data_IF_351469473113
#
_entry.id   IF_351469473113
#
_cell.length_a   1.000
_cell.length_b   1.000
_cell.length_c   1.000
_cell.angle_alpha   90.00
_cell.angle_beta   90.00
_cell.angle_gamma   90.00
#
_symmetry.space_group_name_H-M   'P 1'
#
loop_
_entity.id
_entity.type
_entity.pdbx_description
1 polymer ?
#
# COMPACT_ATOMS: atom_id res chain seq x y z
N UNK A 1 -17.00 28.57 -25.89
CA UNK A 1 -17.12 28.60 -23.73
C UNK A 1 -16.43 27.41 -23.49
N UNK A 2 -14.82 28.04 -23.25
CA UNK A 2 -14.17 26.74 -22.64
C UNK A 2 -14.46 25.69 -21.55
N UNK A 3 -14.56 24.73 -21.27
CA UNK A 3 -15.74 24.18 -20.16
C UNK A 3 -14.89 23.73 -18.84
N UNK A 4 -15.30 24.60 -17.70
CA UNK A 4 -14.35 24.79 -16.25
C UNK A 4 -14.60 24.14 -15.34
N UNK A 5 -15.51 22.11 -16.22
CA UNK A 5 -15.91 21.04 -15.53
C UNK A 5 -14.51 20.48 -15.13
N UNK A 6 -13.51 20.17 -15.84
CA UNK A 6 -12.65 19.35 -15.75
C UNK A 6 -11.20 19.43 -14.93
N UNK A 7 -11.48 20.88 -14.41
CA UNK A 7 -10.48 20.75 -13.20
C UNK A 7 -10.69 20.69 -12.24
N UNK A 8 -12.15 20.56 -11.34
CA UNK A 8 -12.61 20.35 -10.18
C UNK A 8 -12.64 18.79 -9.45
N UNK A 9 -12.67 17.78 -10.90
CA UNK A 9 -12.97 16.30 -10.78
C UNK A 9 -11.27 15.86 -10.01
N UNK A 10 -10.44 16.25 -10.34
CA UNK A 10 -8.99 16.08 -10.52
C UNK A 10 -8.83 16.08 -8.81
N UNK A 11 -8.72 16.42 -7.93
CA UNK A 11 -8.65 16.91 -7.06
C UNK A 11 -9.38 16.36 -5.48
N UNK A 12 -9.82 15.47 -5.94
CA UNK A 12 -10.39 14.01 -4.68
C UNK A 12 -9.74 12.92 -4.78
N UNK A 13 -9.09 12.70 -5.42
CA UNK A 13 -8.97 11.22 -6.18
C UNK A 13 -7.39 10.80 -5.90
N UNK A 14 -6.52 11.63 -5.59
CA UNK A 14 -5.22 11.39 -4.85
C UNK A 14 -4.93 11.09 -3.57
N UNK A 15 -5.68 10.02 -2.91
CA UNK A 15 -5.11 9.25 -1.77
C UNK A 15 -5.04 8.17 -1.71
N UNK A 16 -4.14 7.59 -2.96
CA UNK A 16 -4.19 5.73 -2.64
C UNK A 16 -2.72 6.05 -3.33
N UNK A 17 -1.98 5.59 -2.27
CA UNK A 17 -0.32 4.60 -2.58
C UNK A 17 -0.08 4.41 -4.16
N UNK A 18 1.17 4.96 -4.42
CA UNK A 18 1.90 4.74 -5.14
C UNK A 18 3.44 4.64 -4.64
N UNK A 19 3.82 3.52 -4.19
CA UNK A 19 5.46 3.35 -3.75
C UNK A 19 6.07 2.70 -5.26
N UNK A 20 6.74 3.72 -6.02
CA UNK A 20 7.71 3.62 -6.72
C UNK A 20 9.10 4.36 -6.06
N UNK A 21 10.14 3.22 -6.19
CA UNK A 21 11.50 3.53 -5.82
C UNK A 21 12.30 4.29 -7.22
N UNK A 22 12.71 5.27 -6.98
CA UNK A 22 14.00 5.62 -7.45
C UNK A 22 14.57 6.62 -6.61
N UNK A 23 16.13 6.13 -6.85
CA UNK A 23 17.19 6.72 -6.81
C UNK A 23 17.24 7.79 -7.04
N UNK A 24 17.37 9.00 -6.05
CA UNK A 24 18.45 10.03 -6.93
C UNK A 24 19.27 10.88 -6.37
N UNK A 25 20.49 10.94 -6.98
CA UNK A 25 21.86 11.29 -6.87
C UNK A 25 21.71 13.14 -6.01
N UNK A 26 22.62 13.21 -4.59
CA UNK A 26 22.49 14.04 -4.09
C UNK A 26 23.98 14.89 -4.35
N UNK A 27 23.93 16.40 -4.70
CA UNK A 27 24.61 16.65 -5.23
C UNK A 27 24.92 17.82 -4.05
N UNK A 28 26.28 17.14 -3.79
CA UNK A 28 27.19 17.63 -2.83
C UNK A 28 27.62 19.38 -3.21
N UNK A 29 26.88 20.31 -2.16
CA UNK A 29 27.03 21.65 -2.00
C UNK A 29 28.67 22.13 -1.32
N UNK A 30 29.63 22.26 -1.29
CA UNK A 30 30.63 22.50 -0.56
C UNK A 30 30.37 23.91 0.12
N UNK A 31 30.25 23.98 1.80
CA UNK A 31 30.43 25.76 2.17
C UNK A 31 32.09 26.20 2.14
N UNK A 32 32.14 27.28 0.99
CA UNK A 32 32.57 28.21 1.28
C UNK A 32 33.38 28.80 2.46
N UNK A 33 34.38 28.35 3.37
CA UNK A 33 34.96 29.22 4.34
C UNK A 33 35.13 30.82 3.92
N UNK A 34 34.41 31.66 4.92
CA UNK A 34 34.57 32.90 5.14
C UNK A 34 35.19 33.13 6.10
N UNK A 35 36.72 33.71 5.86
CA UNK A 35 37.90 34.25 7.11
C UNK A 35 36.78 35.03 7.95
N UNK A 36 37.23 35.69 9.19
CA UNK A 36 36.69 36.40 10.27
C UNK A 36 37.69 37.42 10.30
N UNK A 37 37.04 38.35 10.12
CA UNK A 37 37.69 39.93 10.83
C UNK A 37 36.85 40.33 12.09
N UNK A 38 37.70 40.30 12.89
CA UNK A 38 38.14 40.50 14.24
C UNK A 38 38.05 42.29 13.99
N UNK A 39 37.27 42.58 14.89
CA UNK A 39 36.72 44.21 15.90
C UNK A 39 35.75 44.69 15.34
N UNK A 40 34.93 45.07 15.70
CA UNK A 40 33.80 46.59 15.43
C UNK A 40 33.26 45.73 17.25
N UNK A 41 33.14 46.88 17.60
CA UNK A 41 32.19 46.99 19.32
C UNK A 41 30.73 47.11 19.13
N UNK A 42 30.44 46.24 19.76
CA UNK A 42 28.85 46.04 19.58
C UNK A 42 28.41 47.59 20.42
N UNK A 43 27.53 47.99 19.54
CA UNK A 43 26.76 49.02 20.24
C UNK A 43 25.62 48.31 20.50
N UNK A 44 25.61 48.07 22.21
CA UNK A 44 23.75 47.64 22.82
C UNK A 44 22.85 48.23 23.39
N UNK A 45 22.51 49.14 21.79
CA UNK A 45 21.37 49.88 21.43
C UNK A 45 20.19 49.80 20.96
N UNK A 46 20.66 48.41 20.40
CA UNK A 46 19.25 47.99 18.80
C UNK A 46 17.77 47.48 20.23
N UNK A 47 16.86 48.34 20.40
CA UNK A 47 15.86 48.22 20.60
C UNK A 47 15.16 46.44 20.55
N UNK A 48 14.85 45.49 21.19
CA UNK A 48 14.63 44.23 21.10
C UNK A 48 13.47 44.02 20.07
N UNK A 49 13.31 44.16 19.04
CA UNK A 49 12.30 44.02 18.36
C UNK A 49 12.15 42.40 18.27
N UNK A 50 10.31 43.00 18.81
CA UNK A 50 10.11 41.15 19.00
C UNK A 50 9.88 40.70 17.83
N UNK A 51 10.17 39.21 17.61
CA UNK A 51 10.63 38.03 16.04
C UNK A 51 9.15 37.97 16.04
N UNK A 52 8.02 37.80 15.08
CA UNK A 52 6.58 37.31 15.15
C UNK A 52 7.55 35.37 14.83
N UNK A 53 7.59 35.06 16.14
CA UNK A 53 7.65 33.17 15.79
C UNK A 53 6.44 32.64 15.04
N UNK A 54 5.86 32.71 15.15
CA UNK A 54 4.61 32.53 14.60
C UNK A 54 3.46 33.03 14.67
N UNK A 55 2.15 33.00 13.50
CA UNK A 55 0.64 33.85 13.72
C UNK A 55 -0.43 32.56 13.08
N UNK A 56 -1.26 32.90 13.72
CA UNK A 56 -2.78 32.65 13.61
C UNK A 56 -2.96 32.96 12.07
N UNK A 57 -3.43 32.27 11.61
CA UNK A 57 -3.96 32.27 10.06
C UNK A 57 -5.17 32.30 10.00
N UNK A 58 -5.57 31.55 11.10
CA UNK A 58 -7.53 30.85 11.07
C UNK A 58 -7.82 29.84 12.51
N UNK A 59 -9.15 30.12 12.92
CA UNK A 59 -9.94 29.75 13.52
C UNK A 59 -10.69 29.29 12.89
N UNK A 60 -11.22 27.82 13.46
CA UNK A 60 -12.61 27.00 13.41
C UNK A 60 -12.92 26.40 14.76
N UNK A 61 -14.15 26.61 15.06
CA UNK A 61 -14.60 26.40 16.07
C UNK A 61 -13.41 26.46 17.42
N UNK A 62 -13.02 25.33 18.04
CA UNK A 62 -12.28 24.93 18.90
C UNK A 62 -11.05 24.90 18.42
N UNK A 63 -10.51 24.78 17.13
CA UNK A 63 -9.11 24.53 16.49
C UNK A 63 -8.46 26.48 16.02
N UNK A 64 -7.32 25.85 15.59
CA UNK A 64 -6.24 26.89 15.82
C UNK A 64 -5.51 26.79 14.46
N UNK A 65 -5.54 27.13 12.99
CA UNK A 65 -4.67 26.77 12.05
C UNK A 65 -3.13 28.03 12.11
N UNK A 66 -2.29 27.85 12.19
CA UNK A 66 -0.96 28.06 12.55
C UNK A 66 -0.36 28.67 10.87
N UNK A 67 0.23 29.79 10.59
CA UNK A 67 1.19 29.95 9.44
C UNK A 67 2.03 28.69 9.36
N UNK A 68 2.56 28.38 10.38
CA UNK A 68 3.76 26.84 10.39
C UNK A 68 3.10 25.97 9.81
N UNK A 69 1.55 25.25 10.32
CA UNK A 69 0.71 24.36 10.04
C UNK A 69 0.76 24.41 8.34
N UNK A 70 0.63 25.59 7.77
CA UNK A 70 0.73 25.63 6.27
C UNK A 70 2.12 25.00 5.68
N UNK A 71 2.73 25.69 5.91
CA UNK A 71 4.41 25.40 5.57
C UNK A 71 4.73 24.23 5.54
N UNK A 72 4.38 23.13 6.74
CA UNK A 72 4.60 21.93 7.16
C UNK A 72 3.43 21.49 6.00
N UNK A 73 2.69 21.74 5.94
CA UNK A 73 1.43 20.52 4.74
C UNK A 73 2.39 20.91 3.34
N UNK A 74 3.17 22.15 2.93
CA UNK A 74 3.78 21.82 1.72
C UNK A 74 5.39 20.98 1.88
N UNK A 75 5.54 21.28 2.76
CA UNK A 75 6.92 19.95 3.29
C UNK A 75 6.59 18.68 2.65
N UNK A 76 5.27 18.22 3.64
CA UNK A 76 4.57 17.25 3.64
C UNK A 76 4.51 16.32 2.26
N UNK A 77 3.80 17.33 1.43
CA UNK A 77 3.64 17.42 0.09
C UNK A 77 4.89 16.82 -1.28
N UNK A 78 5.63 17.98 -0.45
CA UNK A 78 7.20 17.51 -1.02
C UNK A 78 8.02 16.21 -1.08
N UNK A 79 7.60 15.98 0.35
CA UNK A 79 8.07 14.86 0.53
C UNK A 79 7.30 13.18 -0.02
N UNK A 80 6.19 13.64 -0.44
CA UNK A 80 5.18 12.61 -0.98
C UNK A 80 5.71 12.60 -2.30
N UNK A 81 5.93 13.17 -3.11
CA UNK A 81 6.56 13.08 -4.62
C UNK A 81 5.18 14.17 -5.19
N UNK A 82 4.95 14.69 -4.58
CA UNK A 82 3.91 15.68 -5.18
C UNK A 82 4.25 16.56 -6.06
N UNK A 83 4.12 17.50 -7.34
CA UNK A 83 4.30 18.49 -7.24
C UNK A 83 3.93 19.86 -7.14
N UNK A 84 4.03 20.62 -6.05
CA UNK A 84 3.49 21.32 -5.79
C UNK A 84 3.72 22.89 -6.67
N UNK A 85 4.46 23.27 -7.76
CA UNK A 85 4.32 23.93 -8.16
C UNK A 85 2.95 24.95 -8.89
N UNK A 86 1.88 23.93 -8.55
CA UNK A 86 0.85 24.63 -9.13
C UNK A 86 -0.36 25.03 -7.56
N UNK A 87 -0.14 24.69 -6.45
CA UNK A 87 -0.54 24.51 -5.23
C UNK A 87 -0.04 25.61 -4.62
N UNK A 88 -1.25 26.02 -4.24
CA UNK A 88 -1.37 27.80 -3.45
C UNK A 88 -1.36 27.38 -2.32
N UNK A 89 -0.71 28.50 -1.27
CA UNK A 89 -1.21 28.99 0.07
C UNK A 89 -2.45 28.85 0.44
N UNK A 90 -3.20 29.15 -0.29
CA UNK A 90 -4.74 30.00 -0.18
C UNK A 90 -5.45 28.21 -0.07
N UNK A 91 -5.03 27.52 -0.97
CA UNK A 91 -6.00 26.26 -1.11
C UNK A 91 -5.47 25.10 0.34
N UNK A 92 -4.12 25.34 0.31
CA UNK A 92 -3.39 24.28 1.63
C UNK A 92 -4.15 24.89 2.84
N UNK A 93 -4.41 26.06 2.93
CA UNK A 93 -4.94 26.94 3.91
C UNK A 93 -6.54 26.42 3.75
N UNK A 94 -7.38 26.66 2.97
CA UNK A 94 -8.61 25.89 3.11
C UNK A 94 -8.60 24.82 3.06
N UNK A 95 -7.60 24.03 2.36
CA UNK A 95 -7.71 22.51 2.87
C UNK A 95 -7.63 21.78 4.33
N UNK A 96 -6.77 22.72 4.97
CA UNK A 96 -6.39 22.76 6.83
C UNK A 96 -7.65 23.50 7.69
N UNK A 97 -8.47 23.90 7.01
CA UNK A 97 -10.16 24.85 7.67
C UNK A 97 -11.00 23.50 7.29
N UNK A 98 -11.17 23.10 6.37
CA UNK A 98 -12.20 21.99 6.30
C UNK A 98 -11.76 21.18 7.30
N UNK A 99 -10.25 20.60 7.26
CA UNK A 99 -10.00 19.28 8.10
C UNK A 99 -10.42 19.47 9.69
N UNK A 100 -9.93 20.89 10.16
CA UNK A 100 -10.58 21.37 11.51
C UNK A 100 -12.14 21.54 11.51
N UNK A 101 -12.89 22.01 10.87
CA UNK A 101 -14.04 21.71 10.17
C UNK A 101 -14.86 20.40 10.76
N UNK A 102 -14.18 19.73 10.32
CA UNK A 102 -15.16 18.26 9.82
C UNK A 102 -14.38 17.76 11.47
N UNK A 103 -13.18 17.35 12.13
CA UNK A 103 -12.82 17.65 13.19
C UNK A 103 -13.23 17.99 14.45
N UNK A 104 -14.13 19.41 14.14
CA UNK A 104 -14.68 20.14 15.52
C UNK A 104 -16.43 18.85 15.49
N UNK A 105 -16.89 19.18 14.30
CA UNK A 105 -17.86 18.74 14.68
C UNK A 105 -17.99 16.94 14.61
N UNK A 106 -16.99 16.42 14.29
CA UNK A 106 -17.13 15.28 14.70
C UNK A 106 -16.88 14.80 16.20
N UNK A 107 -16.19 15.43 17.18
CA UNK A 107 -16.27 15.72 18.46
C UNK A 107 -17.78 16.26 18.53
N UNK A 108 -18.55 16.92 18.53
CA UNK A 108 -19.70 17.20 18.43
C UNK A 108 -20.85 16.06 18.28
N UNK A 109 -20.96 15.76 17.30
CA UNK A 109 -21.41 14.42 16.99
C UNK A 109 -21.27 12.84 17.50
N UNK A 110 -20.19 13.08 18.69
CA UNK A 110 -19.83 12.42 19.45
C UNK A 110 -18.44 10.82 18.86
N UNK A 111 -18.30 11.46 17.82
CA UNK A 111 -17.38 10.38 16.72
C UNK A 111 -16.29 10.04 17.46
N UNK A 112 -16.18 8.88 18.23
CA UNK A 112 -15.11 8.42 18.53
C UNK A 112 -13.70 8.14 17.65
N UNK A 113 -12.03 8.26 17.81
CA UNK A 113 -11.31 7.55 17.81
C UNK A 113 -10.43 7.35 19.08
N UNK A 114 -10.27 6.11 18.97
CA UNK A 114 -9.46 5.66 20.16
C UNK A 114 -7.99 6.01 20.15
N UNK A 115 -7.53 6.48 21.40
CA UNK A 115 -5.82 6.85 21.70
C UNK A 115 -5.33 5.91 20.69
N UNK A 116 -5.43 4.21 21.45
CA UNK A 116 -4.76 3.03 21.04
C UNK A 116 -4.80 3.30 19.45
N UNK A 117 -5.56 3.61 18.99
CA UNK A 117 -5.67 3.21 17.29
C UNK A 117 -4.79 4.53 16.64
N UNK A 118 -4.75 5.47 17.15
CA UNK A 118 -4.01 6.77 16.77
C UNK A 118 -2.82 5.81 17.02
N UNK A 119 -1.90 5.71 18.10
CA UNK A 119 -0.94 5.48 18.49
C UNK A 119 -0.42 4.63 17.74
N UNK A 120 -1.19 3.49 17.68
CA UNK A 120 -0.76 2.23 16.35
C UNK A 120 -0.55 2.68 14.97
N UNK A 121 -1.41 4.05 14.90
CA UNK A 121 -0.83 4.43 13.48
C UNK A 121 0.44 5.62 13.53
N UNK A 122 0.86 6.05 14.44
CA UNK A 122 2.23 6.86 14.46
C UNK A 122 3.09 5.60 14.83
N UNK A 123 3.17 4.84 15.44
CA UNK A 123 4.16 3.65 15.26
C UNK A 123 4.46 3.05 13.93
N UNK A 124 3.41 3.18 13.12
CA UNK A 124 3.43 2.82 11.35
C UNK A 124 4.03 3.71 11.08
N UNK A 125 3.98 4.79 11.00
CA UNK A 125 3.91 6.07 10.09
C UNK A 125 6.07 6.00 10.79
N UNK A 126 6.15 6.11 12.12
CA UNK A 126 7.11 6.05 12.27
C UNK A 126 8.52 5.17 11.95
N UNK A 127 7.98 3.70 11.74
CA UNK A 127 8.77 2.84 10.96
C UNK A 127 8.42 3.10 9.95
N UNK A 128 7.59 3.45 9.10
CA UNK A 128 7.89 4.11 7.63
C UNK A 128 8.98 5.05 7.21
N UNK A 129 9.23 6.29 7.99
CA UNK A 129 10.22 7.41 8.24
C UNK A 129 11.23 6.79 8.64
N UNK A 130 11.90 6.65 9.38
CA UNK A 130 12.81 5.19 10.10
C UNK A 130 13.52 4.41 8.89
N UNK A 131 12.80 4.15 8.28
CA UNK A 131 13.27 3.00 7.33
C UNK A 131 13.73 4.12 5.93
N UNK A 132 12.96 5.12 5.60
CA UNK A 132 13.62 6.34 4.72
C UNK A 132 14.85 7.01 4.99
N UNK A 133 15.27 7.13 6.46
CA UNK A 133 16.26 7.22 6.67
C UNK A 133 17.38 6.72 7.21
N UNK A 134 17.31 5.43 7.15
CA UNK A 134 18.15 4.05 6.93
C UNK A 134 17.98 3.83 8.96
N UNK A 135 17.25 4.07 9.41
CA UNK A 135 16.84 4.40 10.92
C UNK A 135 17.68 5.21 11.82
N UNK A 136 18.39 6.32 10.91
CA UNK A 136 18.59 7.28 11.98
C UNK A 136 17.66 8.28 12.46
N UNK A 137 17.61 8.05 13.60
CA UNK A 137 16.23 8.85 14.65
C UNK A 137 17.06 10.50 14.36
N UNK A 138 18.22 10.59 14.51
CA UNK A 138 18.89 12.52 14.63
C UNK A 138 18.48 12.51 13.48
N UNK A 139 18.52 12.38 12.23
CA UNK A 139 18.33 13.21 11.05
C UNK A 139 16.99 13.12 10.67
N UNK A 140 15.97 12.17 11.44
CA UNK A 140 14.80 12.39 11.48
C UNK A 140 13.80 13.83 12.06
N UNK A 141 14.34 13.51 13.64
CA UNK A 141 14.44 14.68 14.68
C UNK A 141 14.84 16.24 13.74
N UNK A 142 15.75 15.96 13.05
CA UNK A 142 16.19 17.32 12.36
C UNK A 142 15.54 18.00 11.11
N UNK A 143 15.27 16.68 10.16
CA UNK A 143 14.04 16.81 8.65
C UNK A 143 12.87 17.67 9.63
N UNK A 144 12.32 16.94 10.53
CA UNK A 144 10.93 17.48 11.66
C UNK A 144 10.97 18.93 12.45
N UNK A 145 12.45 19.15 12.33
CA UNK A 145 13.09 20.61 13.56
C UNK A 145 12.68 19.97 14.75
N UNK A 146 12.66 18.93 15.48
CA UNK A 146 12.48 18.24 16.34
C UNK A 146 13.55 17.99 17.40
N UNK A 147 13.15 18.69 19.37
CA UNK A 147 14.31 18.02 20.11
C UNK A 147 14.35 16.76 20.23
N UNK A 148 13.32 15.73 20.50
CA UNK A 148 13.40 14.73 20.69
C UNK A 148 12.48 13.47 19.94
N UNK A 149 12.37 12.38 19.58
CA UNK A 149 11.12 11.50 19.54
C UNK A 149 10.07 11.67 20.32
N UNK A 150 10.02 11.71 21.40
CA UNK A 150 8.68 12.15 22.32
C UNK A 150 7.72 13.00 21.88
N UNK A 151 8.42 14.42 21.56
CA UNK A 151 7.90 15.55 21.20
C UNK A 151 7.22 15.01 19.58
N UNK A 152 8.19 14.69 18.27
CA UNK A 152 7.83 13.96 17.37
C UNK A 152 6.42 13.41 17.38
N UNK A 153 6.32 12.20 18.14
CA UNK A 153 5.32 11.55 18.07
C UNK A 153 4.41 11.93 18.44
N UNK A 154 4.18 12.87 19.52
CA UNK A 154 3.36 13.77 20.58
C UNK A 154 2.69 14.86 19.10
N UNK A 155 3.35 15.50 18.17
CA UNK A 155 2.77 16.10 17.36
C UNK A 155 2.33 15.41 16.36
N UNK A 156 2.70 14.25 15.98
CA UNK A 156 2.17 13.12 15.08
C UNK A 156 0.57 12.60 15.61
N UNK A 157 0.77 12.06 16.79
CA UNK A 157 -0.16 12.00 17.42
C UNK A 157 -1.83 13.09 17.16
N UNK A 158 -1.31 14.13 17.78
CA UNK A 158 -2.10 15.23 17.66
C UNK A 158 -2.89 15.47 15.88
N UNK A 159 -1.97 15.53 15.62
CA UNK A 159 -2.25 15.69 13.46
C UNK A 159 -3.19 14.28 13.03
N UNK A 160 -2.75 12.98 13.77
CA UNK A 160 -3.55 11.65 13.53
C UNK A 160 -4.63 11.85 13.43
N UNK A 161 -5.26 12.10 14.73
CA UNK A 161 -5.71 12.23 15.81
C UNK A 161 -7.02 12.84 14.72
N UNK A 162 -6.65 14.64 14.52
CA UNK A 162 -7.97 15.36 13.56
C UNK A 162 -7.88 14.87 12.72
N UNK A 163 -6.87 14.34 11.29
CA UNK A 163 -7.08 13.77 10.33
C UNK A 163 -8.85 12.54 10.40
N UNK A 164 -7.89 11.73 11.46
CA UNK A 164 -9.05 10.57 11.67
C UNK A 164 -10.24 10.84 11.92
N UNK A 165 -10.45 11.99 12.86
CA UNK A 165 -11.61 12.51 13.43
C UNK A 165 -12.50 12.95 12.20
N UNK A 166 -11.83 14.11 10.81
CA UNK A 166 -12.23 14.38 9.89
C UNK A 166 -12.31 13.33 8.81
N UNK A 167 -11.43 12.25 8.82
CA UNK A 167 -12.20 11.26 8.12
C UNK A 167 -13.36 10.61 8.44
N UNK A 168 -13.97 10.06 9.86
CA UNK A 168 -14.76 9.33 9.92
C UNK A 168 -16.08 10.46 9.88
N UNK A 169 -15.61 11.85 9.67
CA UNK A 169 -16.88 12.68 10.09
C UNK A 169 -16.91 12.09 8.81
N UNK A 170 -16.28 12.89 7.34
CA UNK A 170 -16.91 12.63 6.17
C UNK A 170 -17.38 11.51 5.66
N UNK A 171 -16.88 10.26 6.08
CA UNK A 171 -17.46 9.03 5.88
C UNK A 171 -18.92 8.74 6.56
N UNK A 172 -19.06 9.41 7.75
CA UNK A 172 -20.27 9.73 8.02
C UNK A 172 -21.53 10.28 7.73
N UNK A 173 -21.15 11.43 7.01
CA UNK A 173 -21.39 12.56 5.90
C UNK A 173 -22.29 11.49 4.99
N UNK A 174 -21.23 10.78 4.04
CA UNK A 174 -21.63 10.00 2.56
C UNK A 174 -22.16 8.08 3.31
N UNK A 175 -22.20 7.89 4.48
CA UNK A 175 -22.35 6.75 4.57
C UNK A 175 -23.87 6.07 4.35
N UNK A 176 -25.04 6.80 4.46
CA UNK A 176 -25.91 6.38 4.20
C UNK A 176 -27.01 7.17 2.77
N UNK A 177 -25.78 7.39 2.19
CA UNK A 177 -26.76 8.47 0.67
C UNK A 177 -26.56 6.71 -0.19
N UNK A 178 -27.52 6.65 -0.83
CA UNK A 178 -28.23 5.53 -1.97
C UNK A 178 -27.98 6.53 -3.26
N UNK A 179 -28.39 5.40 -4.51
CA UNK A 179 -28.78 6.36 -5.42
C UNK A 179 -30.13 5.38 -6.51
N UNK A 180 -31.05 6.16 -6.15
CA UNK A 180 -31.64 5.11 -7.42
C UNK A 180 -31.53 5.06 -8.70
N UNK A 181 -32.13 4.15 -9.74
CA UNK A 181 -32.29 3.92 -10.98
C UNK A 181 -32.27 5.62 -11.86
N UNK A 182 -33.43 5.68 -11.01
CA UNK A 182 -33.76 7.21 -11.67
C UNK A 182 -32.93 8.35 -11.92
N UNK A 183 -32.27 8.69 -10.43
CA UNK A 183 -31.29 9.44 -10.69
C UNK A 183 -29.85 9.38 -11.47
N UNK A 184 -30.16 7.89 -11.40
CA UNK A 184 -28.68 7.72 -12.22
C UNK A 184 -28.85 7.90 -13.77
N UNK A 185 -30.05 8.11 -14.24
CA UNK A 185 -30.54 8.15 -15.17
C UNK A 185 -30.26 9.69 -15.64
N UNK A 186 -31.17 10.54 -14.82
CA UNK A 186 -30.91 11.90 -14.45
C UNK A 186 -29.84 12.38 -15.21
N UNK A 187 -28.98 11.48 -14.32
CA UNK A 187 -27.44 12.38 -14.11
C UNK A 187 -26.89 11.94 -15.39
N UNK A 188 -27.10 10.94 -16.16
CA UNK A 188 -26.34 10.58 -17.48
C UNK A 188 -27.26 11.24 -18.82
N UNK A 189 -28.34 11.81 -18.54
CA UNK A 189 -29.31 12.29 -19.59
C UNK A 189 -28.77 14.29 -19.53
N UNK A 190 -28.00 14.49 -18.10
CA UNK A 190 -27.50 15.63 -18.15
C UNK A 190 -25.98 15.82 -18.65
N UNK A 191 -25.38 14.69 -18.64
CA UNK A 191 -24.13 14.95 -19.60
C UNK A 191 -24.21 14.67 -20.89
N UNK A 192 -23.84 15.87 -21.77
CA UNK A 192 -23.79 16.31 -23.15
C UNK A 192 -23.02 14.94 -23.74
N UNK A 193 -23.66 14.46 -24.97
CA UNK A 193 -23.14 13.50 -25.80
C UNK A 193 -21.35 12.94 -25.87
N UNK A 194 -21.07 14.77 -25.90
CA UNK A 194 -19.64 14.84 -26.02
C UNK A 194 -18.88 14.82 -25.28
N UNK A 195 -19.45 14.77 -23.81
CA UNK A 195 -19.03 15.15 -22.87
C UNK A 195 -19.03 13.42 -21.86
N UNK A 196 -19.97 12.55 -22.37
CA UNK A 196 -19.85 11.14 -21.87
C UNK A 196 -18.72 11.05 -22.04
N UNK A 197 -18.41 9.78 -20.41
CA UNK A 197 -17.50 9.33 -20.05
C UNK A 197 -17.28 8.45 -21.39
N UNK A 198 -15.74 7.49 -22.00
CA UNK A 198 -15.16 6.90 -22.57
C UNK A 198 -14.86 6.10 -21.61
N UNK A 199 -15.44 4.42 -21.81
CA UNK A 199 -14.45 3.47 -21.46
C UNK A 199 -13.39 2.31 -22.33
N UNK A 200 -12.60 2.21 -21.95
CA UNK A 200 -11.72 1.45 -22.43
C UNK A 200 -11.86 0.27 -22.49
N UNK A 201 -11.37 -0.92 -23.64
CA UNK A 201 -11.55 -2.34 -23.59
C UNK A 201 -11.29 -3.07 -22.25
N UNK A 202 -12.35 -3.74 -21.87
CA UNK A 202 -12.50 -4.87 -21.22
C UNK A 202 -12.62 -5.99 -21.58
N UNK A 203 -11.89 -6.98 -20.71
CA UNK A 203 -12.04 -8.22 -20.91
C UNK A 203 -11.59 -9.19 -19.60
N UNK A 204 -11.75 -10.08 -19.54
CA UNK A 204 -11.91 -11.57 -18.72
C UNK A 204 -10.84 -12.44 -19.13
N UNK A 205 -9.78 -12.54 -17.67
CA UNK A 205 -8.57 -13.06 -18.19
C UNK A 205 -8.49 -14.69 -17.19
N UNK A 206 -8.50 -15.76 -17.82
CA UNK A 206 -8.47 -16.98 -17.21
C UNK A 206 -6.79 -17.59 -17.23
N UNK A 207 -6.36 -17.95 -16.62
CA UNK A 207 -4.68 -18.86 -16.38
C UNK A 207 -4.87 -20.21 -15.97
N UNK A 208 -3.94 -20.94 -16.61
CA UNK A 208 -3.62 -22.15 -15.93
C UNK A 208 -2.55 -22.32 -16.08
N UNK A 209 -1.84 -22.40 -14.23
CA UNK A 209 -0.44 -22.86 -13.84
C UNK A 209 0.22 -24.08 -13.67
N UNK A 210 1.37 -24.90 -13.92
CA UNK A 210 1.82 -26.02 -13.91
C UNK A 210 2.95 -25.26 -13.47
N UNK A 211 3.67 -26.24 -12.40
CA UNK A 211 4.68 -25.39 -11.08
C UNK A 211 5.45 -27.00 -11.54
N UNK A 212 6.67 -26.34 -12.09
CA UNK A 212 8.08 -28.14 -11.94
C UNK A 212 8.28 -28.64 -10.56
N UNK A 213 7.85 -30.07 -10.26
CA UNK A 213 7.90 -30.47 -9.19
C UNK A 213 9.10 -30.96 -8.17
N UNK A 214 9.45 -30.54 -7.46
CA UNK A 214 10.92 -30.99 -7.03
C UNK A 214 10.77 -32.99 -6.49
N UNK A 215 11.84 -33.37 -7.33
CA UNK A 215 11.75 -34.39 -7.32
C UNK A 215 11.87 -35.25 -5.83
N UNK A 216 11.21 -36.50 -5.58
CA UNK A 216 11.18 -37.22 -4.08
C UNK A 216 12.81 -37.69 -3.82
N UNK A 217 13.53 -38.08 -4.78
CA UNK A 217 14.89 -38.10 -4.39
C UNK A 217 15.42 -37.08 -4.18
N UNK A 218 15.13 -35.49 -4.28
CA UNK A 218 15.89 -34.69 -3.61
C UNK A 218 14.98 -34.04 -2.35
N UNK A 219 13.86 -34.00 -2.24
CA UNK A 219 13.62 -33.81 -1.05
C UNK A 219 13.88 -34.68 0.06
N UNK A 220 14.11 -36.00 -0.40
CA UNK A 220 15.09 -37.36 0.50
C UNK A 220 16.44 -36.36 1.00
N UNK A 221 16.95 -36.56 0.22
CA UNK A 221 18.45 -35.60 0.01
C UNK A 221 18.39 -34.99 1.29
N UNK A 222 17.60 -33.44 0.98
CA UNK A 222 17.67 -32.94 1.97
C UNK A 222 16.36 -32.96 3.52
N UNK A 223 16.11 -33.46 3.49
CA UNK A 223 15.29 -34.30 5.00
C UNK A 223 16.77 -35.13 5.72
N UNK A 224 17.41 -35.71 4.78
CA UNK A 224 18.67 -36.65 5.25
C UNK A 224 19.22 -35.67 5.77
N UNK A 225 19.91 -34.56 5.22
CA UNK A 225 20.77 -33.88 5.40
C UNK A 225 20.31 -32.66 6.81
N UNK A 226 19.03 -32.28 6.63
CA UNK A 226 18.67 -31.73 8.10
C UNK A 226 18.45 -33.07 9.10
N UNK A 227 18.13 -34.00 8.96
CA UNK A 227 18.35 -35.07 10.02
C UNK A 227 19.89 -35.17 10.74
N UNK A 228 20.89 -35.24 10.13
CA UNK A 228 22.16 -34.87 10.14
C UNK A 228 22.76 -33.87 10.78
N UNK A 229 21.68 -32.46 10.55
CA UNK A 229 22.73 -31.55 11.12
C UNK A 229 21.78 -31.34 12.67
N UNK A 230 20.79 -32.13 12.65
CA UNK A 230 19.87 -31.72 14.21
C UNK A 230 20.97 -33.23 15.56
N UNK A 231 21.36 -34.55 14.61
CA UNK A 231 22.04 -35.66 15.53
C UNK A 231 23.30 -34.92 15.64
N UNK A 232 24.31 -33.56 14.45
CA UNK A 232 25.37 -33.18 15.13
C UNK A 232 25.16 -32.14 16.15
N UNK A 233 23.61 -31.54 15.91
CA UNK A 233 24.18 -30.64 17.48
C UNK A 233 23.17 -31.63 18.54
N UNK A 234 22.70 -32.33 18.73
CA UNK A 234 22.13 -33.24 19.84
C UNK A 234 23.01 -33.90 20.32
N UNK A 235 23.94 -34.88 19.81
CA UNK A 235 24.61 -35.97 19.82
C UNK A 235 26.27 -35.83 19.89
N UNK A 236 26.32 -34.59 18.75
CA UNK A 236 27.81 -34.66 18.99
C UNK A 236 28.39 -33.24 19.45
N UNK A 237 27.38 -32.31 19.67
CA UNK A 237 27.75 -31.10 20.31
C UNK A 237 28.39 -30.18 19.16
N UNK A 238 27.66 -29.71 18.24
CA UNK A 238 27.91 -29.05 17.20
C UNK A 238 27.36 -27.82 17.31
N UNK A 239 27.83 -26.67 17.01
CA UNK A 239 27.36 -25.18 16.89
C UNK A 239 25.88 -25.31 15.90
N UNK A 240 25.00 -25.31 16.31
CA UNK A 240 23.63 -25.30 15.24
C UNK A 240 23.69 -23.94 14.56
N UNK A 241 24.21 -22.26 15.53
CA UNK A 241 24.68 -21.15 14.87
C UNK A 241 25.31 -21.67 13.57
N UNK A 242 26.42 -22.75 13.25
CA UNK A 242 27.55 -22.57 12.34
C UNK A 242 26.92 -23.44 11.66
N UNK A 243 25.57 -24.11 11.65
CA UNK A 243 24.84 -24.80 10.61
C UNK A 243 24.32 -24.02 9.84
N UNK A 244 23.14 -22.16 10.70
CA UNK A 244 22.64 -21.53 10.05
C UNK A 244 23.72 -20.44 9.22
N UNK A 245 24.90 -20.46 9.32
CA UNK A 245 25.95 -20.07 8.58
C UNK A 245 26.01 -20.39 7.33
N UNK A 246 26.53 -21.78 7.65
CA UNK A 246 27.07 -21.98 6.65
C UNK A 246 26.32 -22.62 5.16
N UNK A 247 25.05 -23.08 5.79
CA UNK A 247 24.37 -23.95 4.90
C UNK A 247 22.68 -23.49 5.23
N UNK A 248 22.53 -22.04 5.85
CA UNK A 248 21.17 -21.38 5.59
C UNK A 248 20.84 -20.73 4.88
N UNK A 249 19.75 -20.67 3.83
CA UNK A 249 19.34 -20.28 2.72
C UNK A 249 18.28 -19.21 2.92
N UNK A 250 18.18 -19.01 4.08
CA UNK A 250 17.31 -17.94 4.28
C UNK A 250 17.98 -16.06 4.43
N UNK A 251 17.66 -15.54 3.29
CA UNK A 251 18.37 -14.02 3.68
C UNK A 251 18.35 -12.92 4.72
N UNK A 252 16.72 -13.43 5.34
CA UNK A 252 16.31 -12.59 6.77
C UNK A 252 17.28 -12.94 7.73
N UNK A 253 17.74 -14.11 8.09
CA UNK A 253 18.23 -14.50 9.12
C UNK A 253 19.74 -14.15 9.35
N UNK A 254 20.07 -13.72 8.35
CA UNK A 254 21.41 -12.98 8.54
C UNK A 254 21.35 -11.51 8.79
N UNK A 255 20.68 -11.36 8.28
CA UNK A 255 19.99 -8.93 8.53
C UNK A 255 19.82 -9.37 10.27
N UNK A 256 18.87 -10.29 10.76
CA UNK A 256 18.53 -10.45 12.17
C UNK A 256 19.21 -11.00 12.97
N UNK A 257 20.79 -11.30 12.90
CA UNK A 257 22.04 -11.93 13.33
C UNK A 257 21.98 -12.96 13.58
N UNK A 258 21.26 -13.75 12.50
CA UNK A 258 21.06 -15.59 12.76
C UNK A 258 20.28 -15.84 13.90
N UNK A 259 18.84 -15.10 14.41
CA UNK A 259 17.66 -15.19 15.14
C UNK A 259 16.90 -14.75 14.78
N UNK A 260 16.13 -15.27 15.36
CA UNK A 260 14.51 -14.42 15.25
C UNK A 260 13.39 -14.42 16.99
N UNK A 261 12.77 -13.50 17.39
CA UNK A 261 12.14 -13.67 18.11
C UNK A 261 10.80 -13.73 17.93
N UNK A 262 10.46 -14.65 18.51
CA UNK A 262 8.85 -15.00 18.19
C UNK A 262 8.04 -14.45 19.19
N UNK A 263 7.03 -14.38 19.40
CA UNK A 263 5.49 -14.12 20.15
C UNK A 263 4.70 -15.10 20.24
N UNK A 264 4.49 -15.55 21.16
CA UNK A 264 3.19 -16.86 21.40
C UNK A 264 2.07 -15.82 20.94
N UNK A 265 1.68 -14.47 21.29
CA UNK A 265 0.26 -13.77 21.52
C UNK A 265 0.24 -13.01 20.02
N UNK A 266 1.41 -12.86 19.60
CA UNK A 266 1.36 -12.30 18.18
C UNK A 266 2.07 -12.76 17.36
N UNK A 267 1.87 -13.52 16.83
CA UNK A 267 2.81 -14.53 15.57
C UNK A 267 3.27 -13.94 14.93
N UNK A 268 4.24 -14.13 14.12
CA UNK A 268 4.59 -13.39 12.31
C UNK A 268 4.62 -14.01 11.53
N UNK A 269 5.34 -15.65 12.25
CA UNK A 269 5.68 -16.40 10.76
C UNK A 269 4.57 -17.86 10.71
N UNK A 270 4.62 -18.10 9.64
CA UNK A 270 3.87 -19.02 9.02
C UNK A 270 3.52 -19.96 9.94
N UNK A 271 2.45 -20.97 9.95
CA UNK A 271 2.11 -21.53 10.87
C UNK A 271 2.82 -22.93 11.30
N UNK A 272 3.18 -23.42 10.08
CA UNK A 272 4.07 -24.60 10.32
C UNK A 272 5.50 -24.49 10.79
N UNK A 273 6.07 -23.20 11.23
CA UNK A 273 7.21 -22.96 11.66
C UNK A 273 6.93 -22.00 13.13
N UNK A 274 5.95 -21.70 13.46
CA UNK A 274 5.50 -21.31 14.76
C UNK A 274 5.25 -22.85 15.50
N UNK A 275 4.24 -23.85 15.12
CA UNK A 275 4.34 -24.79 15.81
C UNK A 275 5.36 -25.79 15.82
N UNK A 276 6.27 -26.02 14.72
CA UNK A 276 7.54 -26.56 15.52
C UNK A 276 8.25 -25.71 16.25
N UNK A 277 8.47 -24.48 16.00
CA UNK A 277 9.33 -23.67 17.47
C UNK A 277 8.49 -23.60 18.71
N UNK A 278 6.95 -23.37 19.26
CA UNK A 278 6.37 -23.28 19.89
C UNK A 278 6.05 -24.59 21.03
N UNK A 279 7.00 -25.91 19.68
CA UNK A 279 6.87 -27.58 20.83
C UNK A 279 7.82 -27.52 21.34
N UNK A 280 9.27 -26.86 21.32
CA UNK A 280 10.72 -26.92 21.52
C UNK A 280 10.65 -26.44 23.48
N UNK A 281 11.73 -26.82 23.65
CA UNK A 281 12.15 -26.59 24.89
C UNK A 281 13.54 -25.87 24.51
N UNK A 282 14.29 -25.69 25.65
CA UNK A 282 15.37 -24.47 25.50
C UNK A 282 16.32 -25.50 25.37
N UNK A 283 17.79 -25.72 24.52
CA UNK A 283 18.75 -26.28 23.22
C UNK A 283 18.07 -27.45 22.46
N UNK A 284 16.77 -27.64 22.32
CA UNK A 284 16.24 -28.90 21.78
C UNK A 284 16.14 -28.06 20.05
N UNK A 285 16.26 -29.20 19.35
CA UNK A 285 16.27 -28.77 17.76
C UNK A 285 15.04 -29.68 17.17
N UNK A 286 14.11 -29.14 16.20
CA UNK A 286 13.10 -29.52 15.56
C UNK A 286 13.49 -31.16 14.76
N UNK A 287 12.43 -31.27 14.62
CA UNK A 287 12.10 -32.33 13.50
C UNK A 287 12.23 -31.58 12.43
N UNK A 288 12.84 -32.06 11.40
CA UNK A 288 13.00 -31.49 9.73
C UNK A 288 11.41 -31.49 9.10
N UNK A 289 11.09 -30.05 8.81
CA UNK A 289 9.12 -29.81 8.27
C UNK A 289 9.54 -29.16 7.44
N UNK A 290 8.41 -28.81 6.51
CA UNK A 290 8.15 -28.24 5.26
C UNK A 290 7.14 -26.64 5.15
N UNK A 291 7.17 -26.09 4.38
CA UNK A 291 6.82 -24.76 4.32
C UNK A 291 6.53 -24.50 2.69
N UNK A 292 5.94 -23.27 2.37
CA UNK A 292 6.04 -22.96 0.74
C UNK A 292 7.42 -22.61 1.02
N UNK A 293 8.10 -22.07 1.87
CA UNK A 293 9.45 -21.69 1.30
C UNK A 293 10.72 -22.47 1.20
N UNK A 294 10.31 -23.52 1.78
CA UNK A 294 11.32 -24.82 1.45
C UNK A 294 11.08 -25.81 2.87
N UNK A 295 12.46 -26.52 3.34
CA UNK A 295 12.53 -27.38 4.26
C UNK A 295 13.26 -26.65 5.77
N UNK A 296 13.14 -27.19 6.56
CA UNK A 296 13.67 -26.07 7.93
C UNK A 296 14.05 -27.15 8.90
N UNK A 297 14.64 -26.20 10.12
CA UNK A 297 14.71 -27.68 11.25
C UNK A 297 15.01 -26.31 12.31
N UNK A 298 14.35 -26.22 13.27
CA UNK A 298 14.47 -25.02 14.22
C UNK A 298 15.32 -25.33 15.68
N UNK A 299 15.69 -24.48 16.49
CA UNK A 299 16.83 -24.46 17.11
C UNK A 299 16.21 -23.24 18.34
N UNK A 300 15.61 -23.95 19.65
CA UNK A 300 15.23 -22.74 20.35
C UNK A 300 16.51 -22.78 21.52
N UNK A 301 16.69 -21.14 21.39
CA UNK A 301 18.04 -20.65 21.94
C UNK A 301 17.69 -20.53 23.48
N UNK A 302 16.53 -19.75 23.82
CA UNK A 302 16.15 -19.59 25.11
C UNK A 302 14.68 -19.09 24.83
N UNK A 303 13.67 -19.52 26.19
CA UNK A 303 12.48 -19.18 26.21
C UNK A 303 12.15 -17.92 27.13
N UNK A 304 11.39 -17.05 27.06
CA UNK A 304 11.25 -15.69 28.39
C UNK A 304 9.85 -15.51 28.23
N UNK A 305 8.98 -16.42 28.79
CA UNK A 305 7.38 -16.71 28.97
C UNK A 305 6.80 -16.59 27.51
N UNK A 306 6.51 -15.82 27.13
CA UNK A 306 5.57 -15.99 25.92
C UNK A 306 6.65 -16.09 24.80
N UNK A 307 7.79 -14.81 24.68
CA UNK A 307 9.09 -14.99 24.01
C UNK A 307 10.08 -15.82 23.73
N UNK A 308 10.17 -16.85 22.46
CA UNK A 308 11.13 -17.84 22.10
C UNK A 308 12.29 -17.20 21.36
N UNK A 309 13.09 -17.20 21.68
CA UNK A 309 14.70 -17.00 20.56
C UNK A 309 15.18 -17.95 20.04
N UNK A 310 15.00 -18.01 18.66
CA UNK A 310 15.21 -18.91 18.04
C UNK A 310 16.06 -18.61 16.86
N UNK A 311 16.72 -20.09 16.59
CA UNK A 311 17.61 -19.95 15.11
C UNK A 311 17.12 -21.28 14.23
N UNK A 312 17.38 -20.48 12.67
CA UNK A 312 16.83 -21.78 12.20
C UNK A 312 17.68 -22.31 10.92
N UNK A 313 17.70 -23.40 10.26
CA UNK A 313 18.50 -23.83 8.97
C UNK A 313 17.28 -23.87 7.73
N UNK A 314 16.79 -23.43 6.95
CA UNK A 314 15.90 -23.48 5.66
C UNK A 314 16.89 -23.88 4.23
N UNK A 315 16.78 -25.11 4.19
CA UNK A 315 17.19 -25.40 2.97
C UNK A 315 16.04 -25.38 1.76
N UNK A 316 16.29 -24.85 0.73
CA UNK A 316 15.08 -24.80 -0.37
C UNK A 316 16.03 -25.49 -1.42
N UNK A 317 14.76 -26.71 -1.62
CA UNK A 317 14.82 -27.61 -2.80
C UNK A 317 15.23 -27.42 -4.11
N UNK A 318 16.28 -28.17 -4.99
CA UNK A 318 16.53 -27.58 -6.22
C UNK A 318 15.35 -28.05 -6.97
N UNK A 319 15.16 -27.74 -8.13
CA UNK A 319 13.74 -28.15 -9.50
C UNK A 319 14.93 -28.61 -10.32
N UNK A 320 15.11 -29.86 -10.65
CA UNK A 320 15.56 -30.34 -11.85
C UNK A 320 15.60 -30.36 -12.82
N UNK A 321 16.37 -29.86 -14.24
CA UNK A 321 15.81 -29.39 -15.14
C UNK A 321 15.13 -30.21 -16.35
N UNK A 322 15.04 -31.44 -15.94
CA UNK A 322 14.21 -32.32 -16.04
C UNK A 322 12.96 -32.33 -15.32
N UNK A 323 12.52 -32.04 -14.41
CA UNK A 323 11.48 -31.40 -13.58
C UNK A 323 10.66 -30.15 -14.80
N UNK A 324 11.65 -29.17 -14.97
CA UNK A 324 11.31 -27.81 -15.32
C UNK A 324 11.08 -28.09 -16.98
N UNK A 325 11.51 -28.78 -18.03
CA UNK A 325 11.18 -29.52 -19.18
C UNK A 325 9.76 -30.70 -19.14
N UNK A 326 9.48 -31.40 -17.96
CA UNK A 326 8.57 -31.90 -17.70
C UNK A 326 7.22 -31.12 -18.01
N UNK A 327 7.26 -30.50 -16.90
CA UNK A 327 5.97 -28.83 -16.53
C UNK A 327 5.85 -28.36 -18.03
N UNK A 328 6.59 -28.36 -18.88
CA UNK A 328 6.62 -27.38 -19.99
C UNK A 328 6.09 -27.75 -20.61
N UNK A 329 6.59 -28.95 -20.77
CA UNK A 329 5.72 -30.02 -21.81
C UNK A 329 4.63 -30.35 -22.04
N UNK A 330 4.27 -30.65 -20.67
CA UNK A 330 2.42 -31.08 -19.80
C UNK A 330 1.93 -30.20 -20.19
N UNK A 331 2.26 -28.71 -19.83
CA UNK A 331 1.04 -27.66 -20.88
C UNK A 331 1.01 -27.18 -22.05
N UNK A 332 2.39 -27.46 -22.60
CA UNK A 332 2.09 -27.59 -24.19
C UNK A 332 0.98 -28.40 -24.75
N UNK A 333 1.02 -29.56 -23.85
CA UNK A 333 0.15 -30.86 -24.37
C UNK A 333 -1.44 -30.45 -24.10
N UNK A 334 -1.15 -29.66 -22.82
CA UNK A 334 -2.76 -29.54 -22.55
C UNK A 334 -3.19 -28.25 -23.58
N UNK A 335 -2.28 -27.02 -23.70
CA UNK A 335 -2.84 -26.15 -24.02
C UNK A 335 -3.10 -26.71 -25.84
N UNK A 336 -2.47 -27.61 -26.86
CA UNK A 336 -2.73 -28.32 -27.66
C UNK A 336 -4.18 -28.54 -27.39
N UNK A 337 -4.72 -29.45 -26.64
CA UNK A 337 -6.01 -30.62 -26.55
C UNK A 337 -6.91 -29.45 -26.48
N UNK A 338 -6.74 -27.73 -25.50
CA UNK A 338 -7.53 -27.00 -25.75
C UNK A 338 -7.89 -26.41 -26.97
N UNK A 339 -6.81 -26.42 -27.90
CA UNK A 339 -6.34 -25.48 -29.47
C UNK A 339 -7.72 -26.70 -30.21
N UNK A 340 -7.50 -27.82 -30.04
CA UNK A 340 -7.83 -28.90 -30.52
C UNK A 340 -9.54 -29.37 -30.01
N UNK A 341 -10.16 -28.52 -29.11
CA UNK A 341 -11.32 -28.52 -28.51
C UNK A 341 -11.81 -30.22 -28.11
N UNK A 342 -10.55 -30.91 -27.64
CA UNK A 342 -11.11 -32.27 -26.64
C UNK A 342 -11.27 -31.47 -25.51
N UNK A 343 -10.83 -30.43 -24.81
CA UNK A 343 -11.15 -30.17 -23.44
C UNK A 343 -11.20 -28.63 -23.15
N UNK A 344 -12.34 -28.19 -22.61
CA UNK A 344 -12.61 -26.92 -22.46
C UNK A 344 -11.33 -26.12 -21.37
N UNK A 345 -11.44 -25.21 -21.80
CA UNK A 345 -9.98 -24.44 -20.29
C UNK A 345 -10.41 -24.45 -19.31
N UNK A 346 -11.72 -24.21 -18.81
CA UNK A 346 -12.66 -24.52 -17.82
C UNK A 346 -12.31 -25.43 -17.11
N UNK A 347 -12.74 -26.71 -17.65
CA UNK A 347 -12.37 -28.35 -16.91
C UNK A 347 -10.80 -28.13 -16.97
N UNK A 348 -9.86 -27.88 -17.97
CA UNK A 348 -8.34 -28.34 -17.83
C UNK A 348 -7.90 -27.68 -16.42
N UNK A 349 -8.22 -26.15 -16.54
CA UNK A 349 -7.41 -25.50 -15.04
C UNK A 349 -8.07 -26.03 -13.79
N UNK A 350 -9.65 -26.82 -13.85
CA UNK A 350 -9.54 -27.73 -12.77
C UNK A 350 -8.83 -28.86 -12.82
N UNK A 351 -8.96 -29.21 -13.73
CA UNK A 351 -7.43 -30.74 -13.82
C UNK A 351 -6.36 -30.75 -13.16
N UNK A 352 -5.84 -29.18 -13.40
CA UNK A 352 -4.12 -29.69 -13.82
C UNK A 352 -3.49 -28.96 -13.54
N UNK A 353 -4.25 -27.23 -13.26
CA UNK A 353 -3.72 -26.15 -12.60
C UNK A 353 -3.22 -26.34 -11.50
N UNK A 354 -1.62 -26.11 -10.82
CA UNK A 354 -1.40 -25.65 -9.62
C UNK A 354 -1.54 -24.43 -8.70
N UNK A 355 -2.26 -23.18 -9.77
CA UNK A 355 -2.72 -22.47 -8.91
C UNK A 355 -4.15 -23.03 -8.12
N UNK A 356 -3.95 -22.77 -6.77
CA UNK A 356 -5.45 -23.35 -6.18
C UNK A 356 -6.29 -22.00 -5.89
N UNK A 357 -6.08 -20.88 -6.36
CA UNK A 357 -6.83 -19.70 -6.23
C UNK A 357 -7.71 -19.73 -6.93
N UNK A 358 -7.62 -19.52 -8.69
CA UNK A 358 -8.11 -19.57 -9.57
C UNK A 358 -8.36 -21.58 -10.19
N UNK A 359 -7.90 -21.95 -9.71
CA UNK A 359 -8.23 -23.67 -10.62
C UNK A 359 -9.78 -23.59 -10.48
N UNK A 360 -10.37 -23.51 -9.39
CA UNK A 360 -11.77 -24.09 -9.03
C UNK A 360 -12.50 -22.85 -9.55
N UNK A 361 -12.34 -22.12 -9.84
CA UNK A 361 -13.32 -21.43 -10.85
C UNK A 361 -12.90 -21.14 -12.31
N UNK A 362 -12.39 -22.33 -12.85
CA UNK A 362 -11.63 -22.32 -14.35
C UNK A 362 -10.85 -21.43 -14.56
N UNK A 363 -9.99 -21.59 -13.41
CA UNK A 363 -8.67 -20.01 -14.01
C UNK A 363 -9.39 -18.62 -13.80
N UNK A 364 -10.21 -18.21 -13.70
CA UNK A 364 -10.34 -16.98 -13.80
C UNK A 364 -9.57 -16.03 -12.48
N UNK A 365 -9.10 -15.06 -13.57
CA UNK A 365 -8.47 -13.95 -12.56
C UNK A 365 -9.45 -13.29 -12.06
N UNK A 366 -9.37 -12.59 -10.92
CA UNK A 366 -10.00 -11.63 -10.08
C UNK A 366 -9.48 -10.39 -10.10
N UNK A 367 -9.80 -9.16 -10.68
CA UNK A 367 -9.16 -8.03 -10.80
C UNK A 367 -8.84 -7.24 -9.01
N UNK A 368 -7.77 -7.19 -8.84
CA UNK A 368 -7.14 -6.82 -7.17
C UNK A 368 -8.09 -5.30 -6.81
N UNK A 369 -8.06 -4.36 -7.79
CA UNK A 369 -8.70 -3.14 -7.60
C UNK A 369 -10.31 -2.79 -7.95
N UNK A 370 -10.64 -3.35 -8.60
CA UNK A 370 -11.90 -3.58 -8.24
C UNK A 370 -12.79 -4.96 -7.68
N UNK A 371 -12.33 -5.94 -7.59
CA UNK A 371 -12.70 -7.23 -7.04
C UNK A 371 -13.55 -8.09 -7.92
N UNK A 372 -13.84 -7.98 -8.99
CA UNK A 372 -15.04 -8.50 -10.22
C UNK A 372 -14.17 -8.91 -11.13
N UNK A 373 -14.18 -9.41 -12.00
CA UNK A 373 -13.28 -10.31 -13.40
C UNK A 373 -13.19 -9.83 -14.66
N UNK A 374 -13.51 -8.21 -14.43
CA UNK A 374 -12.89 -7.33 -15.65
C UNK A 374 -11.55 -6.77 -15.41
N UNK A 375 -11.58 -6.64 -16.32
CA UNK A 375 -10.15 -6.40 -16.30
C UNK A 375 -9.83 -4.64 -17.83
N UNK A 376 -9.63 -3.57 -17.58
CA UNK A 376 -9.81 -2.67 -18.53
C UNK A 376 -8.25 -2.28 -18.54
N UNK A 377 -7.91 -2.92 -20.01
CA UNK A 377 -6.68 -2.60 -20.52
C UNK A 377 -5.63 -2.04 -20.29
N UNK A 378 -6.10 -0.51 -20.29
CA UNK A 378 -5.32 0.66 -20.12
C UNK A 378 -4.82 0.62 -18.43
N UNK A 379 -5.61 -0.12 -17.13
CA UNK A 379 -5.07 0.17 -15.88
C UNK A 379 -4.55 -1.16 -15.58
N UNK A 380 -4.66 -1.81 -16.06
CA UNK A 380 -3.71 -4.06 -15.99
C UNK A 380 -2.64 -3.74 -15.62
N UNK A 381 -2.37 -4.69 -14.91
CA UNK A 381 -0.72 -4.79 -14.85
C UNK A 381 0.30 -5.11 -16.10
N UNK A 382 0.98 -4.15 -16.21
CA UNK A 382 2.25 -3.85 -17.34
C UNK A 382 2.18 -5.71 -17.99
N UNK A 383 2.64 -6.73 -16.91
CA UNK A 383 3.06 -7.55 -17.18
C UNK A 383 1.64 -8.58 -18.01
N UNK A 384 0.86 -8.59 -17.04
CA UNK A 384 -0.10 -9.54 -17.63
C UNK A 384 -0.77 -8.64 -19.26
N UNK A 385 -0.53 -7.62 -19.32
CA UNK A 385 -1.14 -7.04 -20.60
C UNK A 385 -0.02 -7.47 -21.68
N UNK A 386 1.22 -7.47 -21.67
CA UNK A 386 1.86 -7.76 -22.09
C UNK A 386 1.67 -9.49 -23.09
N UNK A 387 1.42 -9.92 -22.22
CA UNK A 387 0.83 -11.64 -22.29
C UNK A 387 -0.39 -11.90 -23.38
N UNK A 388 -1.44 -10.30 -23.11
CA UNK A 388 -2.71 -10.77 -23.39
C UNK A 388 -3.29 -10.20 -24.51
N UNK A 389 -2.47 -8.39 -24.60
CA UNK A 389 -3.06 -7.82 -25.87
C UNK A 389 -3.44 -8.26 -27.05
N UNK A 390 -2.62 -8.91 -27.12
CA UNK A 390 -3.08 -9.58 -28.91
C UNK A 390 -3.41 -11.18 -28.98
N UNK A 391 -4.48 -11.37 -27.89
CA UNK A 391 -5.33 -12.49 -27.79
C UNK A 391 -6.90 -11.93 -28.04
N UNK A 392 -7.29 -12.69 -28.84
CA UNK A 392 -8.70 -12.51 -29.15
C UNK A 392 -9.26 -13.56 -28.37
N UNK A 393 -10.61 -13.73 -28.17
CA UNK A 393 -11.68 -14.16 -27.26
C UNK A 393 -11.53 -15.59 -27.88
N UNK A 394 -11.33 -16.48 -26.56
CA UNK A 394 -11.56 -17.62 -26.79
C UNK A 394 -9.75 -18.45 -27.05
N UNK A 395 -8.89 -17.39 -27.87
CA UNK A 395 -7.87 -18.01 -28.17
C UNK A 395 -6.55 -18.03 -26.74
N UNK A 396 -5.78 -18.58 -27.15
CA UNK A 396 -4.91 -19.17 -26.01
C UNK A 396 -3.51 -18.98 -26.13
N UNK A 397 -3.18 -18.18 -25.07
CA UNK A 397 -1.56 -17.80 -25.51
C UNK A 397 -0.29 -18.97 -25.39
N UNK A 398 0.76 -18.61 -25.98
CA UNK A 398 1.67 -19.44 -25.83
C UNK A 398 2.25 -19.21 -24.25
N UNK A 399 3.16 -21.01 -24.45
CA UNK A 399 3.70 -20.83 -22.63
C UNK A 399 4.69 -20.07 -22.31
N UNK A 400 3.83 -19.23 -21.09
CA UNK A 400 4.82 -18.41 -20.57
C UNK A 400 5.41 -18.67 -19.28
N UNK A 401 6.79 -18.52 -19.35
CA UNK A 401 7.85 -19.00 -18.05
C UNK A 401 7.47 -17.43 -17.32
N UNK A 402 7.03 -17.53 -15.72
CA UNK A 402 7.59 -16.58 -14.77
C UNK A 402 7.81 -17.33 -13.74
N UNK A 403 8.98 -16.09 -13.11
CA UNK A 403 9.11 -16.54 -11.29
C UNK A 403 8.26 -15.52 -10.32
N UNK A 404 8.03 -16.57 -9.56
CA UNK A 404 7.02 -15.48 -8.48
C UNK A 404 7.98 -14.95 -8.07
N UNK A 405 7.43 -14.09 -6.60
CA UNK A 405 8.29 -13.05 -5.17
C UNK A 405 8.80 -14.30 -4.72
N UNK A 406 8.49 -15.76 -4.71
CA UNK A 406 9.83 -16.51 -3.75
C UNK A 406 10.90 -17.08 -4.89
N UNK A 407 10.88 -16.77 -5.64
CA UNK A 407 12.05 -17.09 -7.14
C UNK A 407 11.64 -18.70 -7.29
N UNK A 408 10.13 -18.91 -7.25
CA UNK A 408 9.94 -20.05 -7.70
C UNK A 408 9.35 -19.71 -9.58
N UNK A 409 9.72 -20.95 -10.38
CA UNK A 409 9.98 -20.96 -11.75
C UNK A 409 8.67 -21.74 -11.94
N UNK A 410 7.70 -20.82 -12.56
CA UNK A 410 5.93 -21.48 -12.99
C UNK A 410 5.76 -21.20 -14.55
N UNK A 411 5.19 -21.87 -15.21
CA UNK A 411 4.43 -22.12 -16.06
C UNK A 411 3.21 -22.08 -16.64
N UNK A 412 2.68 -20.96 -17.40
CA UNK A 412 1.28 -20.60 -17.51
C UNK A 412 1.00 -20.27 -18.92
N UNK A 413 0.03 -20.68 -19.00
CA UNK A 413 -1.30 -20.34 -20.45
C UNK A 413 -2.32 -19.10 -20.41
N UNK A 414 -2.69 -18.60 -21.17
CA UNK A 414 -3.77 -17.44 -20.57
C UNK A 414 -4.52 -17.71 -22.05
N UNK A 415 -5.53 -17.96 -21.44
CA UNK A 415 -7.12 -16.70 -22.40
C UNK A 415 -7.81 -15.68 -21.87
N UNK A 416 -8.57 -15.28 -23.06
CA UNK A 416 -9.15 -13.79 -22.90
C UNK A 416 -10.82 -14.43 -23.25
N UNK A 417 -11.70 -13.61 -22.77
CA UNK A 417 -12.90 -13.87 -23.00
C UNK A 417 -13.81 -12.40 -22.86
N UNK A 418 -15.09 -12.41 -23.37
CA UNK A 418 -15.80 -11.28 -22.76
C UNK A 418 -15.37 -9.76 -23.06
N UNK A 419 -14.37 -10.01 -24.24
CA UNK A 419 -14.25 -8.52 -24.59
C UNK A 419 -14.78 -7.94 -24.90
N UNK A 420 -15.38 -6.30 -24.55
CA UNK A 420 -16.28 -5.02 -24.67
C UNK A 420 -15.23 -4.03 -25.27
N UNK A 421 -14.80 -3.45 -26.11
CA UNK A 421 -14.24 -2.92 -27.02
C UNK A 421 -14.43 -1.48 -26.52
N UNK A 422 -13.35 0.04 -26.70
CA UNK A 422 -13.73 0.60 -26.38
C UNK A 422 -15.03 1.66 -26.63
N UNK A 423 -15.77 2.14 -26.18
CA UNK A 423 -16.77 2.89 -26.80
C UNK A 423 -17.18 3.75 -25.37
N UNK A 424 -17.92 4.94 -25.70
CA UNK A 424 -18.91 6.12 -25.01
C UNK A 424 -19.40 5.32 -24.81
N UNK A 425 -19.61 6.24 -23.13
CA UNK A 425 -20.89 5.46 -22.40
C UNK A 425 -22.01 4.94 -22.89
N UNK A 426 -22.69 4.07 -22.58
CA UNK A 426 -24.32 3.77 -23.02
C UNK A 426 -24.94 3.45 -21.75
N UNK A 427 -26.09 3.67 -21.82
CA UNK A 427 -26.93 3.47 -20.75
C UNK A 427 -27.36 2.26 -20.17
N UNK A 428 -27.25 1.91 -20.71
CA UNK A 428 -27.88 -0.24 -20.85
C UNK A 428 -27.12 -1.00 -20.81
N UNK A 429 -25.64 -0.99 -21.51
CA UNK A 429 -25.00 -1.67 -20.97
C UNK A 429 -23.48 -1.24 -20.12
N UNK A 430 -23.42 -0.24 -19.77
CA UNK A 430 -22.75 0.53 -18.67
C UNK A 430 -23.55 0.93 -17.34
N UNK A 431 -24.63 0.25 -17.26
CA UNK A 431 -25.09 1.02 -16.20
C UNK A 431 -24.62 1.02 -14.79
N UNK A 432 -23.77 -0.09 -14.18
CA UNK A 432 -23.18 -0.65 -12.81
C UNK A 432 -22.02 1.09 -13.14
N UNK A 433 -20.95 0.95 -13.70
CA UNK A 433 -20.59 2.23 -14.01
C UNK A 433 -20.83 3.55 -13.76
N UNK A 434 -21.79 3.82 -14.44
CA UNK A 434 -22.57 5.24 -14.72
C UNK A 434 -23.23 5.75 -13.28
N UNK A 435 -23.66 4.48 -12.56
CA UNK A 435 -24.44 4.71 -11.02
C UNK A 435 -23.12 4.73 -10.30
N UNK A 436 -22.31 4.09 -10.58
CA UNK A 436 -20.94 4.48 -9.53
C UNK A 436 -20.58 6.15 -9.69
N UNK A 437 -20.72 6.85 -10.94
CA UNK A 437 -20.24 7.86 -11.60
C UNK A 437 -21.04 9.05 -10.34
N UNK A 438 -22.56 8.68 -10.57
CA UNK A 438 -23.81 8.82 -10.26
C UNK A 438 -23.53 9.45 -8.68
N UNK A 439 -23.41 8.19 -8.16
CA UNK A 439 -23.15 8.22 -6.50
C UNK A 439 -22.38 8.77 -6.14
N UNK A 440 -21.22 8.81 -6.52
CA UNK A 440 -19.64 9.55 -6.33
C UNK A 440 -20.40 10.95 -6.46
N UNK A 441 -20.57 11.71 -7.69
CA UNK A 441 -20.96 12.89 -7.34
C UNK A 441 -22.27 13.15 -6.83
N UNK A 442 -23.31 12.55 -6.20
CA UNK A 442 -24.33 12.65 -5.20
C UNK A 442 -23.80 12.88 -3.90
N UNK A 443 -22.99 12.12 -3.32
CA UNK A 443 -21.93 12.10 -2.17
C UNK A 443 -20.66 13.27 -2.29
N UNK A 444 -20.33 13.73 -3.04
CA UNK A 444 -19.84 15.14 -3.49
C UNK A 444 -20.32 16.01 -3.22
N UNK A 445 -21.80 16.20 -3.97
CA UNK A 445 -22.52 17.33 -3.48
C UNK A 445 -23.34 16.98 -1.67
N UNK A 446 -23.02 16.57 -1.54
CA UNK A 446 -23.60 15.91 -0.02
C UNK A 446 -22.60 17.03 0.78
N UNK A 447 -21.61 16.35 0.74
CA UNK A 447 -20.19 16.99 1.46
C UNK A 447 -20.03 18.25 1.43
N UNK A 448 -19.87 19.13 -0.35
CA UNK A 448 -20.52 20.04 -0.20
C UNK A 448 -21.33 20.94 0.44
N UNK A 449 -22.47 20.85 0.09
CA UNK A 449 -23.89 20.91 1.06
C UNK A 449 -23.50 20.61 2.07
N UNK A 450 -23.06 20.01 3.42
CA UNK A 450 -23.03 19.65 4.47
C UNK A 450 -21.74 20.45 5.05
N UNK A 451 -21.28 20.95 4.48
CA UNK A 451 -19.84 21.93 4.52
C UNK A 451 -20.19 23.43 4.53
N UNK A 452 -21.28 23.46 3.97
CA UNK A 452 -21.55 24.94 3.71
C UNK A 452 -22.18 25.12 4.44
N UNK A 453 -23.16 24.86 5.54
CA UNK A 453 -24.22 24.65 6.37
C UNK A 453 -23.26 24.66 7.46
N UNK A 454 -22.31 24.25 7.42
CA UNK A 454 -21.05 23.88 8.90
C UNK A 454 -20.25 24.83 8.95
N UNK A 455 -19.65 25.40 8.01
CA UNK A 455 -19.58 26.89 8.15
C UNK A 455 -20.53 28.06 8.60
N UNK A 456 -21.65 27.93 7.86
CA UNK A 456 -22.07 29.42 8.43
C UNK A 456 -22.90 28.94 10.36
N UNK A 457 -22.74 27.76 10.55
CA UNK A 457 -23.06 27.06 12.24
C UNK A 457 -22.01 27.89 12.84
N UNK A 458 -20.72 27.60 12.49
CA UNK A 458 -19.21 27.32 13.28
C UNK A 458 -18.70 29.03 13.45
N UNK A 459 -18.25 29.08 14.44
CA UNK A 459 -17.16 29.93 14.89
C UNK A 459 -16.28 30.59 13.97
N UNK A 460 -15.99 31.02 13.01
CA UNK A 460 -14.84 31.02 11.77
C UNK A 460 -14.04 32.40 12.16
N UNK A 461 -13.00 32.46 12.27
CA UNK A 461 -12.37 33.75 12.08
C UNK A 461 -11.03 33.37 11.14
N UNK A 462 -10.69 34.40 10.45
CA UNK A 462 -9.65 34.14 9.23
C UNK A 462 -8.76 35.92 9.56
N UNK A 463 -7.54 35.90 9.79
CA UNK A 463 -6.57 36.56 9.97
C UNK A 463 -5.75 36.65 8.72
N UNK A 464 -5.39 38.23 9.12
CA UNK A 464 -4.16 38.93 8.08
C UNK A 464 -4.20 38.80 6.46
N UNK A 465 -3.49 38.31 6.30
CA UNK A 465 -3.35 38.23 4.53
C UNK A 465 -3.87 37.26 4.00
N UNK A 466 -4.51 36.17 5.27
CA UNK A 466 -5.64 35.20 4.57
C UNK A 466 -6.67 35.34 3.99
N UNK A 467 -7.20 36.29 4.63
CA UNK A 467 -8.39 37.04 4.03
C UNK A 467 -8.54 37.44 2.80
N UNK A 468 -7.25 37.58 2.19
CA UNK A 468 -7.55 38.02 0.93
C UNK A 468 -7.69 36.78 -0.39
N UNK A 469 -7.16 35.50 0.72
CA UNK A 469 -7.56 34.22 -0.61
C UNK A 469 -8.73 34.20 -0.96
N UNK A 470 -8.84 33.76 -2.54
CA UNK A 470 -9.47 33.32 -3.13
C UNK A 470 -10.13 31.44 -2.46
N UNK A 471 -11.42 31.80 -1.79
CA UNK A 471 -11.88 30.00 -1.06
C UNK A 471 -12.88 29.58 -2.17
N UNK A 472 -12.77 27.95 -2.39
CA UNK A 472 -13.55 27.43 -2.94
C UNK A 472 -15.21 27.49 -2.20
N UNK A 473 -14.79 27.92 -1.02
CA UNK A 473 -16.38 27.99 -0.07
C UNK A 473 -16.20 29.30 1.05
N UNK A 474 -17.14 29.51 1.71
CA UNK A 474 -17.93 31.08 1.78
C UNK A 474 -16.68 30.89 3.34
N UNK A 475 -15.53 30.60 3.25
CA UNK A 475 -14.88 30.94 5.20
C UNK A 475 -14.90 32.03 5.21
N UNK A 476 -15.35 33.20 4.39
CA UNK A 476 -14.86 34.63 5.32
C UNK A 476 -16.76 35.09 5.61
N UNK A 477 -17.58 34.35 5.48
CA UNK A 477 -19.09 34.35 5.61
C UNK A 477 -19.42 36.02 5.23
N UNK A 478 -18.93 35.87 3.60
CA UNK A 478 -18.84 37.26 3.46
C UNK A 478 -20.99 37.45 2.54
#
# INVERSE_FOLDING_TARGET
>A
MKSTISKKLLFLFLFSVVCVTQAQEIIEDTPKETETDANKAVDTTEAFKPIKVDGVAGVVGDYIVLNSDIDKEFLQLKASGVDTKEITRCQLFGKLLENKLYAHHAIQDSILVSDAEVRNNVDYQMQQFLSQVNGDIDRLLSIYNKEDEESLREEMFKTNKDMMLSQRMQASVIRDIEITPEEVRQFFNKIPKEERPSFGTELKVAQIVVEPKVSEKEKTRILNQLKQFKADVEENGASFRSKVILYGQDPGIKQSGYKYTLNRKKPRMVKEFREAAFSLQEGEVSEPFQTDFGFHIVYCEKIRGQEYDVSHVLLIPEVSNASVIEAKEKLESIRQKIVDGDITFKDAAKEISDDEVTKFDGGQLINPETQDYNFELTRMDPELYSQIQDLKDGEISQVVAETDRSNKLKFKILTVSDRVEDHDADYASDFLKIKELALNEKKIKAIENWQAKKIDDTYIKITGGMRDCEFSSNWLKK
#
